data_IF_962392164429
#
_entry.id   IF_962392164429
#
_cell.length_a   1.000
_cell.length_b   1.000
_cell.length_c   1.000
_cell.angle_alpha   90.00
_cell.angle_beta   90.00
_cell.angle_gamma   90.00
#
_symmetry.space_group_name_H-M   'P 1'
#
loop_
_entity.id
_entity.type
_entity.pdbx_description
1 polymer ?
#
# COMPACT_ATOMS: atom_id res chain seq x y z
N UNK A 1 -13.39 14.22 -5.14
CA UNK A 1 -12.02 14.00 -5.79
C UNK A 1 -12.18 12.66 -4.90
N UNK A 2 -11.36 11.58 -5.50
CA UNK A 2 -11.09 10.27 -4.75
C UNK A 2 -10.26 10.86 -3.90
N UNK A 3 -10.35 9.58 -2.87
CA UNK A 3 -9.51 9.49 -1.56
C UNK A 3 -8.74 7.95 -1.34
N UNK A 4 -7.81 8.51 -0.93
CA UNK A 4 -7.07 7.14 -0.38
C UNK A 4 -6.82 7.31 1.13
N UNK A 5 -7.03 6.76 1.92
CA UNK A 5 -6.84 6.73 3.72
C UNK A 5 -5.68 6.21 4.24
N UNK A 6 -4.46 6.17 4.80
CA UNK A 6 -2.98 5.42 5.00
C UNK A 6 -3.41 5.57 6.62
N UNK A 7 -3.84 4.43 7.12
CA UNK A 7 -3.84 3.87 8.98
C UNK A 7 -1.95 3.38 9.10
N UNK A 8 -1.86 4.69 10.11
CA UNK A 8 -0.35 4.07 11.04
C UNK A 8 -0.92 2.66 12.04
N UNK A 9 0.26 2.01 12.17
CA UNK A 9 -0.18 1.31 12.82
C UNK A 9 -0.68 1.88 14.43
N UNK A 10 -0.43 2.86 15.02
CA UNK A 10 -1.23 3.75 15.83
C UNK A 10 -2.73 4.33 15.49
N UNK A 11 -3.09 3.96 14.70
CA UNK A 11 -4.07 4.04 14.31
C UNK A 11 -4.27 6.26 14.06
N UNK A 12 -3.24 6.82 13.85
CA UNK A 12 -3.32 7.37 13.42
C UNK A 12 -3.74 7.74 11.52
N UNK A 13 -4.54 8.66 10.71
CA UNK A 13 -5.07 8.21 9.83
C UNK A 13 -4.63 9.28 9.08
N UNK A 14 -4.11 9.53 7.60
CA UNK A 14 -3.76 10.70 6.45
C UNK A 14 -4.59 10.14 5.35
N UNK A 15 -5.32 11.00 4.91
CA UNK A 15 -5.84 11.28 3.85
C UNK A 15 -5.42 11.90 2.95
N UNK A 16 -5.30 11.08 1.84
CA UNK A 16 -4.75 11.86 0.43
C UNK A 16 -5.60 11.86 -1.01
N UNK A 17 -5.31 12.84 -1.88
CA UNK A 17 -6.00 12.62 -2.95
C UNK A 17 -5.59 11.25 -4.13
N UNK A 18 -6.52 10.69 -4.36
CA UNK A 18 -6.06 9.16 -5.31
C UNK A 18 -6.05 9.98 -6.75
N UNK A 19 -4.72 10.01 -7.06
CA UNK A 19 -5.01 9.55 -8.75
C UNK A 19 -4.80 8.87 -9.57
N UNK A 20 -5.85 8.43 -10.68
CA UNK A 20 -6.07 7.19 -11.14
C UNK A 20 -4.53 7.16 -12.54
N UNK A 21 -3.83 5.92 -12.66
CA UNK A 21 -2.93 5.66 -12.77
C UNK A 21 -1.71 5.52 -12.29
N UNK A 22 -1.58 6.28 -11.07
CA UNK A 22 -0.49 6.04 -9.85
C UNK A 22 -0.19 4.87 -9.17
N UNK A 23 0.85 4.77 -8.79
CA UNK A 23 0.62 3.37 -7.78
C UNK A 23 0.03 4.29 -6.50
N UNK A 24 -0.24 3.59 -5.33
CA UNK A 24 -0.36 3.55 -4.04
C UNK A 24 0.90 4.11 -3.52
N UNK A 25 1.59 3.55 -3.55
CA UNK A 25 3.29 3.78 -3.31
C UNK A 25 3.47 5.07 -3.72
N UNK A 26 3.48 5.86 -5.15
CA UNK A 26 3.74 7.07 -5.39
C UNK A 26 2.79 8.02 -4.81
N UNK A 27 1.59 7.81 -4.30
CA UNK A 27 0.66 8.69 -3.61
C UNK A 27 1.20 8.50 -2.45
N UNK A 28 1.34 7.80 -1.90
CA UNK A 28 1.90 7.93 -0.34
C UNK A 28 3.40 8.39 -0.40
N UNK A 29 4.12 8.43 -1.11
CA UNK A 29 5.76 9.29 -0.82
C UNK A 29 5.18 10.50 -1.73
N UNK A 30 4.61 10.70 -2.38
CA UNK A 30 4.32 12.70 -3.04
C UNK A 30 3.62 12.95 -2.23
N UNK A 31 2.68 12.50 -0.95
CA UNK A 31 1.81 13.07 -0.39
C UNK A 31 2.46 13.01 1.55
N UNK A 32 4.30 12.48 1.43
CA UNK A 32 4.86 12.54 2.40
C UNK A 32 4.22 11.66 3.55
N UNK A 33 3.68 10.44 3.17
CA UNK A 33 3.21 9.56 4.57
C UNK A 33 3.79 8.65 5.08
N UNK A 34 4.12 9.18 6.47
CA UNK A 34 5.04 8.24 7.27
C UNK A 34 5.03 6.45 6.97
N UNK A 35 5.93 6.04 7.07
CA UNK A 35 6.41 4.41 7.67
C UNK A 35 5.92 4.09 5.51
N UNK A 36 6.43 4.49 4.70
CA UNK A 36 6.24 4.04 3.20
C UNK A 36 7.33 4.90 2.41
N UNK A 37 8.54 3.99 2.43
CA UNK A 37 9.51 4.64 1.80
C UNK A 37 9.93 4.81 -0.10
N UNK A 38 9.72 3.28 -0.32
CA UNK A 38 9.33 3.10 -1.26
C UNK A 38 11.37 2.88 -2.06
N UNK A 39 11.57 2.05 -1.60
CA UNK A 39 13.71 2.30 -1.82
C UNK A 39 13.75 1.70 -3.29
N UNK A 40 13.25 0.25 -3.91
CA UNK A 40 13.43 0.04 -5.15
C UNK A 40 12.75 0.55 -6.02
N UNK A 41 12.15 1.52 -6.01
CA UNK A 41 11.05 3.08 -6.65
C UNK A 41 10.04 2.07 -7.70
N UNK A 42 9.59 0.74 -7.17
CA UNK A 42 8.76 0.36 -7.42
C UNK A 42 8.82 -1.37 -8.47
N UNK A 43 10.00 -1.75 -8.27
CA UNK A 43 10.45 -2.90 -8.55
C UNK A 43 10.45 -3.85 -8.04
N UNK A 44 9.41 -4.20 -6.72
CA UNK A 44 8.89 -5.30 -5.83
C UNK A 44 10.23 -5.65 -5.32
N UNK A 45 11.17 -5.13 -5.12
CA UNK A 45 12.79 -5.47 -4.23
C UNK A 45 12.63 -5.17 -3.16
N UNK A 46 12.25 -4.63 -2.24
CA UNK A 46 12.53 -3.79 -1.15
C UNK A 46 11.96 -4.65 0.08
N UNK A 47 10.49 -4.54 -0.10
CA UNK A 47 9.41 -4.89 0.72
C UNK A 47 9.13 -3.13 1.57
N UNK A 48 9.89 -2.15 1.47
CA UNK A 48 9.68 -0.54 2.26
C UNK A 48 8.60 -0.04 1.58
N UNK A 49 7.40 -0.61 0.96
CA UNK A 49 5.58 -0.28 1.02
C UNK A 49 5.12 -1.17 1.10
N UNK A 50 5.43 -2.05 2.11
CA UNK A 50 4.11 -2.69 2.58
C UNK A 50 2.60 -1.98 3.54
N UNK A 51 1.84 -2.68 2.94
CA UNK A 51 0.60 -1.99 3.13
C UNK A 51 -0.57 -3.51 3.33
N UNK A 52 -1.23 -3.21 4.56
CA UNK A 52 -2.35 -4.01 4.51
C UNK A 52 -3.23 -3.40 4.27
N UNK A 53 -4.62 -4.21 3.37
CA UNK A 53 -5.85 -3.69 2.56
C UNK A 53 -6.53 -4.13 3.37
N UNK A 54 -7.34 -3.22 3.56
CA UNK A 54 -9.16 -3.37 4.45
C UNK A 54 -10.06 -4.34 3.41
N UNK A 55 -10.67 -5.57 4.39
CA UNK A 55 -11.11 -6.59 3.56
C UNK A 55 -11.99 -6.16 2.49
N UNK A 56 -12.89 -5.04 2.74
CA UNK A 56 -13.47 -4.62 1.49
C UNK A 56 -13.04 -4.31 0.67
N UNK A 57 -11.54 -3.51 0.68
CA UNK A 57 -11.06 -3.48 -0.77
C UNK A 57 -10.16 -4.70 -1.62
N UNK A 58 -10.24 -5.18 -1.34
CA UNK A 58 -9.10 -6.92 -1.66
C UNK A 58 -9.42 -7.00 -2.89
N UNK A 59 -11.18 -6.56 -3.25
CA UNK A 59 -11.39 -7.29 -4.98
C UNK A 59 -10.92 -6.62 -5.96
N UNK A 60 -10.83 -4.98 -5.08
CA UNK A 60 -10.02 -3.88 -6.28
C UNK A 60 -8.70 -3.75 -6.40
N UNK A 61 -7.89 -3.94 -5.23
CA UNK A 61 -6.40 -4.16 -5.22
C UNK A 61 -5.77 -5.16 -5.98
N UNK A 62 -6.22 -6.17 -6.73
CA UNK A 62 -6.22 -7.41 -7.28
C UNK A 62 -5.06 -8.78 -6.24
N UNK A 63 -4.45 -9.16 -6.97
CA UNK A 63 -3.59 -10.42 -6.86
C UNK A 63 -1.75 -10.23 -6.57
N UNK A 64 -1.55 -10.82 -5.05
CA UNK A 64 -0.07 -10.60 -5.34
C UNK A 64 0.68 -11.24 -6.79
N UNK A 65 1.68 -11.08 -6.71
CA UNK A 65 2.07 -11.87 -8.02
C UNK A 65 3.45 -12.56 -7.12
N UNK A 66 4.47 -13.84 -7.79
CA UNK A 66 5.51 -14.47 -6.83
C UNK A 66 6.58 -13.59 -6.38
N UNK A 67 6.69 -12.77 -6.92
CA UNK A 67 7.84 -11.96 -6.93
C UNK A 67 7.61 -10.76 -5.51
N UNK A 68 6.52 -10.36 -5.62
CA UNK A 68 5.44 -9.60 -4.38
C UNK A 68 5.36 -10.26 -3.53
N UNK A 69 4.65 -12.02 -3.51
CA UNK A 69 4.26 -12.93 -2.47
C UNK A 69 5.82 -13.35 -1.67
N UNK A 70 7.10 -12.99 -2.49
CA UNK A 70 8.36 -13.97 -1.33
C UNK A 70 8.70 -12.93 -1.12
N UNK A 71 8.71 -11.27 -1.59
CA UNK A 71 9.23 -9.96 -0.51
C UNK A 71 7.93 -9.78 0.89
N UNK A 72 6.93 -10.14 0.40
CA UNK A 72 5.71 -10.18 2.03
C UNK A 72 6.06 -11.02 2.98
N UNK A 73 6.47 -12.25 2.38
CA UNK A 73 6.70 -13.94 3.27
C UNK A 73 7.80 -13.43 4.22
N UNK A 74 8.61 -12.28 3.44
CA UNK A 74 9.65 -12.24 5.00
C UNK A 74 9.55 -11.00 6.15
N UNK A 75 8.25 -10.80 5.68
CA UNK A 75 7.76 -9.58 6.78
C UNK A 75 7.21 -9.94 8.20
N UNK A 76 7.06 -10.04 9.38
CA UNK A 76 6.62 -10.68 10.64
C UNK A 76 5.47 -9.82 10.50
N UNK A 77 4.71 -8.93 9.66
CA UNK A 77 3.46 -8.43 9.63
C UNK A 77 2.60 -8.84 8.66
N UNK A 78 3.40 -9.52 7.63
CA UNK A 78 2.25 -10.30 6.53
C UNK A 78 1.36 -10.85 7.08
N UNK A 79 0.08 -10.25 6.47
CA UNK A 79 -1.26 -10.55 6.33
C UNK A 79 -1.46 -11.45 5.25
N UNK A 80 -2.86 -12.32 5.50
CA UNK A 80 -3.71 -12.38 3.40
C UNK A 80 -3.86 -11.55 2.85
N UNK A 81 -4.18 -10.05 3.30
CA UNK A 81 -4.66 -8.90 2.49
C UNK A 81 -2.99 -8.02 2.59
N UNK A 82 -2.01 -8.28 3.13
CA UNK A 82 -0.91 -7.79 2.49
C UNK A 82 -0.39 -7.47 1.27
N UNK A 83 -0.45 -6.31 0.98
CA UNK A 83 -0.05 -5.36 -0.87
C UNK A 83 1.22 -4.84 -0.84
N UNK A 84 2.33 -4.64 -1.65
CA UNK A 84 3.50 -4.09 -1.57
C UNK A 84 2.57 -2.45 -2.74
N UNK A 85 2.55 -1.68 -1.87
CA UNK A 85 1.97 -0.79 -2.53
C UNK A 85 1.84 -0.11 -3.70
N UNK A 86 3.34 -0.09 -3.98
CA UNK A 86 3.61 -0.04 -5.40
C UNK A 86 3.24 -0.80 -6.88
N UNK A 87 2.93 -2.09 -6.22
CA UNK A 87 1.93 -3.31 -7.23
C UNK A 87 0.74 -2.70 -7.42
N UNK A 88 0.18 -1.75 -6.37
CA UNK A 88 -1.63 -1.40 -6.68
C UNK A 88 -1.41 -0.06 -7.43
N UNK A 89 -2.08 -0.33 -8.22
CA UNK A 89 -2.62 0.96 -9.75
C UNK A 89 -3.75 1.37 -9.03
N UNK A 90 -3.73 2.58 -8.65
CA UNK A 90 -4.91 3.84 -8.61
C UNK A 90 -5.95 3.77 -9.71
N UNK A 91 -7.24 3.21 -9.07
CA UNK A 91 -7.97 3.28 -10.22
C UNK A 91 -9.13 4.03 -9.51
N UNK A 92 -10.09 4.20 -10.30
CA UNK A 92 -12.00 5.23 -10.19
C UNK A 92 -12.44 4.50 -9.10
N UNK A 93 -12.19 2.76 -9.34
CA UNK A 93 -13.02 2.19 -8.38
C UNK A 93 -13.00 2.10 -6.70
N UNK A 94 -11.20 2.84 -6.43
CA UNK A 94 -10.95 2.86 -5.44
C UNK A 94 -11.12 4.01 -4.74
N UNK A 95 -12.13 4.77 -5.14
CA UNK A 95 -12.33 6.02 -4.12
C UNK A 95 -12.74 5.28 -2.97
N UNK A 96 -12.34 6.11 -1.71
CA UNK A 96 -12.48 5.69 -0.37
C UNK A 96 -11.59 4.69 -0.08
N UNK A 97 -10.49 4.20 -0.43
CA UNK A 97 -9.90 2.70 -0.22
C UNK A 97 -9.12 3.27 1.06
N UNK A 98 -9.24 2.27 2.01
CA UNK A 98 -8.37 2.32 3.30
C UNK A 98 -7.46 1.59 3.18
N UNK A 99 -6.08 1.83 3.73
CA UNK A 99 -4.96 0.46 4.30
C UNK A 99 -4.40 0.83 5.37
N UNK A 100 -4.19 0.00 6.02
CA UNK A 100 -3.12 0.16 7.25
C UNK A 100 -1.55 -0.32 7.01
N UNK A 101 -0.74 0.38 7.38
CA UNK A 101 0.50 0.42 7.66
C UNK A 101 0.79 -0.87 8.96
N UNK A 102 1.97 -1.69 8.58
CA UNK A 102 2.46 -2.12 9.87
C UNK A 102 3.43 -1.22 10.79
N UNK A 103 3.85 -1.64 11.64
CA UNK A 103 4.41 -1.06 12.82
C UNK A 103 5.69 -0.94 11.86
N UNK A 104 6.29 -1.73 11.32
CA UNK A 104 7.79 -1.63 10.79
C UNK A 104 7.81 -2.27 9.37
N UNK A 105 8.56 -1.13 8.78
CA UNK A 105 8.72 -1.64 7.19
C UNK A 105 10.33 -2.13 7.35
N UNK A 106 10.78 -2.80 5.91
CA UNK A 106 11.37 -3.75 5.89
C UNK A 106 13.02 -3.14 6.18
#
# INVERSE_FOLDING_TARGET
>A
MATVTFVEHDGTSHDTDLVEGESIMEIATSSAIPGIDGDCGGESACGTCHIIVDDEWISVTGRRCEQESQMLEMSPECEPNSRLSCQVTASAGMDGLKVRLPEFQM
#
